data_IF_877448829526
#
_entry.id   IF_877448829526
#
_cell.length_a   1.000
_cell.length_b   1.000
_cell.length_c   1.000
_cell.angle_alpha   90.00
_cell.angle_beta   90.00
_cell.angle_gamma   90.00
#
_symmetry.space_group_name_H-M   'P 1'
#
loop_
_entity.id
_entity.type
_entity.pdbx_description
1 polymer ?
#
# COMPACT_ATOMS: atom_id res chain seq x y z
N UNK A 1 3.35 -52.11 -6.86
CA UNK A 1 3.16 -51.49 -7.79
C UNK A 1 3.32 -50.03 -6.52
N UNK A 2 3.84 -49.50 -5.79
CA UNK A 2 3.73 -48.64 -4.83
C UNK A 2 4.05 -46.86 -4.91
N UNK A 3 3.29 -45.96 -6.18
CA UNK A 3 4.21 -44.61 -6.40
C UNK A 3 3.98 -44.17 -4.95
N UNK A 4 4.99 -43.60 -4.40
CA UNK A 4 5.56 -42.55 -3.46
C UNK A 4 5.28 -41.57 -4.09
N UNK A 5 4.00 -40.69 -3.93
CA UNK A 5 4.46 -39.38 -4.07
C UNK A 5 5.24 -38.31 -3.01
N UNK A 6 6.41 -37.65 -3.60
CA UNK A 6 7.61 -36.99 -2.65
C UNK A 6 6.86 -35.51 -2.61
N UNK A 7 6.37 -34.92 -1.45
CA UNK A 7 6.19 -33.17 -1.64
C UNK A 7 7.33 -32.97 -1.60
N UNK A 8 7.87 -32.43 -2.49
CA UNK A 8 9.17 -31.26 -1.91
C UNK A 8 8.28 -30.19 -1.57
N UNK A 9 8.59 -30.05 -0.04
CA UNK A 9 8.91 -28.76 0.96
C UNK A 9 10.10 -28.02 0.30
N UNK A 10 9.90 -26.96 -0.56
CA UNK A 10 11.03 -25.51 -0.71
C UNK A 10 10.86 -24.85 0.58
N UNK A 11 11.90 -25.74 1.48
CA UNK A 11 12.58 -24.98 2.46
C UNK A 11 13.20 -23.33 2.15
N UNK A 12 12.72 -22.68 2.37
CA UNK A 12 13.87 -21.35 2.21
C UNK A 12 14.45 -21.83 3.47
N UNK A 13 15.84 -22.38 2.92
CA UNK A 13 16.63 -22.26 4.21
C UNK A 13 17.37 -20.42 4.85
N UNK A 14 16.69 -20.15 5.74
CA UNK A 14 16.88 -19.04 6.22
C UNK A 14 18.28 -19.60 6.78
N UNK A 15 20.06 -18.93 6.43
CA UNK A 15 20.94 -19.67 6.92
C UNK A 15 21.23 -17.64 8.34
N UNK A 16 20.56 -18.44 9.29
CA UNK A 16 21.24 -17.63 10.51
C UNK A 16 22.51 -17.22 10.51
N UNK A 17 22.94 -16.00 9.74
CA UNK A 17 23.86 -15.28 10.57
C UNK A 17 23.70 -14.18 11.61
N UNK A 18 23.83 -15.02 12.32
CA UNK A 18 23.46 -13.94 13.80
C UNK A 18 24.44 -12.70 13.74
N UNK A 19 24.23 -12.01 12.69
CA UNK A 19 24.69 -10.03 13.06
C UNK A 19 23.52 -9.62 14.16
N UNK A 20 24.53 -8.84 14.95
CA UNK A 20 23.53 -8.09 16.19
C UNK A 20 23.16 -6.82 14.95
N UNK A 21 21.72 -6.70 15.50
CA UNK A 21 20.93 -5.79 14.92
C UNK A 21 21.84 -4.26 15.34
N UNK A 22 22.58 -4.30 14.83
CA UNK A 22 22.84 -2.52 14.45
C UNK A 22 21.59 -1.93 14.10
N UNK A 23 21.23 -1.08 14.57
CA UNK A 23 20.02 0.45 14.37
C UNK A 23 20.76 0.39 13.13
N UNK A 24 19.56 -0.06 11.89
CA UNK A 24 19.26 0.34 10.58
C UNK A 24 20.00 1.32 10.44
N UNK A 25 20.87 2.10 9.65
CA UNK A 25 21.19 3.03 9.54
C UNK A 25 19.56 4.09 8.57
N UNK A 26 19.45 4.35 9.44
CA UNK A 26 17.90 5.26 8.44
C UNK A 26 18.28 6.12 7.60
N UNK A 27 19.66 6.74 8.07
CA UNK A 27 20.07 8.18 6.54
C UNK A 27 19.66 7.94 5.30
N UNK A 28 19.65 6.47 4.71
CA UNK A 28 19.40 6.33 3.61
C UNK A 28 18.41 6.11 3.26
N UNK A 29 16.83 6.51 3.78
CA UNK A 29 15.73 6.83 3.87
C UNK A 29 15.23 8.45 4.01
N UNK A 30 16.48 9.13 4.38
CA UNK A 30 15.98 10.47 4.66
C UNK A 30 16.17 11.49 3.09
N UNK A 31 15.74 12.38 3.48
CA UNK A 31 15.82 12.89 2.05
C UNK A 31 17.12 13.66 1.85
N UNK A 32 17.98 13.71 0.56
CA UNK A 32 19.05 14.25 0.30
C UNK A 32 19.37 15.74 0.96
N UNK A 33 20.49 16.47 1.52
CA UNK A 33 20.53 17.62 2.26
C UNK A 33 20.70 18.76 1.00
N UNK A 34 21.23 18.53 -0.19
CA UNK A 34 21.26 18.61 -1.49
C UNK A 34 20.41 18.44 -2.45
N UNK A 35 19.44 18.10 -3.20
CA UNK A 35 18.63 17.48 -3.78
C UNK A 35 18.99 17.84 -4.64
N UNK A 36 19.34 17.35 -5.89
CA UNK A 36 19.49 18.37 -7.41
C UNK A 36 18.17 18.11 -8.67
N UNK A 37 16.96 18.02 -7.70
CA UNK A 37 15.94 18.51 -8.11
C UNK A 37 14.78 19.28 -7.40
N UNK A 38 14.08 19.76 -7.38
CA UNK A 38 13.56 20.98 -6.80
C UNK A 38 12.55 20.14 -6.31
N UNK A 39 12.04 20.94 -4.62
CA UNK A 39 11.37 20.57 -3.67
C UNK A 39 9.65 20.44 -4.14
N UNK A 40 9.09 19.76 -4.61
CA UNK A 40 7.73 19.99 -4.98
C UNK A 40 7.07 20.62 -3.28
N UNK A 41 5.98 22.15 -3.71
CA UNK A 41 5.32 22.63 -3.20
C UNK A 41 4.25 22.09 -3.11
N UNK A 42 3.79 20.79 -2.83
CA UNK A 42 2.15 20.77 -3.16
C UNK A 42 1.77 21.77 -1.56
N UNK A 43 0.29 22.78 -2.31
CA UNK A 43 -0.30 22.89 -0.93
C UNK A 43 -1.39 22.63 -0.69
N UNK A 44 -1.89 21.72 0.27
CA UNK A 44 -3.09 21.12 0.18
C UNK A 44 -4.43 22.44 0.49
N UNK A 45 -5.22 22.00 -0.15
CA UNK A 45 -6.97 22.42 -0.30
C UNK A 45 -7.54 21.42 0.35
N UNK A 46 -7.76 21.09 1.72
CA UNK A 46 -9.06 20.32 2.04
C UNK A 46 -10.29 20.10 1.38
N UNK A 47 -10.83 21.33 0.91
CA UNK A 47 -11.61 21.37 0.07
C UNK A 47 -12.10 20.09 -1.04
N UNK A 48 -10.96 20.15 -2.01
CA UNK A 48 -10.51 18.96 -2.85
C UNK A 48 -9.67 18.24 -3.10
N UNK A 49 -9.03 17.37 -1.72
CA UNK A 49 -8.20 16.68 -1.44
C UNK A 49 -9.12 15.59 -1.05
N UNK A 50 -8.30 14.47 -0.79
CA UNK A 50 -8.58 12.95 -0.55
C UNK A 50 -8.13 12.10 0.21
N UNK A 51 -7.64 11.51 1.23
CA UNK A 51 -6.87 10.41 1.48
C UNK A 51 -7.03 9.38 0.56
N UNK A 52 -6.19 8.50 -0.11
CA UNK A 52 -6.18 7.39 -0.64
C UNK A 52 -5.22 6.62 -0.10
N UNK A 53 -5.65 5.07 0.61
CA UNK A 53 -4.97 4.14 1.01
C UNK A 53 -5.14 2.74 0.63
N UNK A 54 -3.96 2.32 0.27
CA UNK A 54 -3.30 1.59 -1.33
C UNK A 54 -3.54 0.50 -0.32
N UNK A 55 -4.58 -0.92 -0.46
CA UNK A 55 -4.27 -2.67 0.26
C UNK A 55 -4.10 -2.44 1.48
N UNK A 56 -5.16 -1.85 2.70
CA UNK A 56 -4.91 -1.53 4.11
C UNK A 56 -5.31 -3.06 4.34
N UNK A 57 -4.71 -4.24 4.12
CA UNK A 57 -5.63 -5.00 3.93
C UNK A 57 -4.17 -6.47 4.97
N UNK A 58 -4.83 -7.01 5.80
CA UNK A 58 -3.97 -8.38 6.48
C UNK A 58 -2.36 -8.63 5.32
N UNK A 59 -2.98 -9.02 4.64
CA UNK A 59 -2.04 -10.09 3.31
C UNK A 59 -0.65 -9.20 3.20
N UNK A 60 -0.62 -7.48 3.69
CA UNK A 60 0.68 -6.90 3.47
C UNK A 60 0.83 -6.22 4.70
N UNK A 61 -0.01 -6.28 5.96
CA UNK A 61 0.49 -5.40 6.81
C UNK A 61 0.27 -6.39 8.38
N UNK A 62 0.00 -7.13 8.70
CA UNK A 62 0.10 -8.16 9.56
C UNK A 62 0.79 -9.35 9.80
N UNK A 63 1.62 -9.34 10.93
CA UNK A 63 2.57 -10.68 11.28
C UNK A 63 2.25 -11.62 10.82
N UNK A 64 0.48 -12.28 10.57
CA UNK A 64 -0.10 -13.44 9.86
C UNK A 64 -0.35 -13.67 8.70
N UNK A 65 0.50 -12.72 8.32
CA UNK A 65 0.14 -12.66 6.08
C UNK A 65 1.79 -13.60 6.10
N UNK A 66 1.24 -14.14 4.63
CA UNK A 66 2.49 -14.78 4.06
C UNK A 66 3.61 -13.89 3.57
N UNK A 67 3.28 -12.34 3.45
CA UNK A 67 4.37 -11.36 3.03
C UNK A 67 5.56 -10.74 4.15
N UNK A 68 4.70 -11.60 5.30
CA UNK A 68 5.42 -10.69 6.55
C UNK A 68 6.78 -11.08 6.39
N UNK A 69 7.58 -12.42 6.20
CA UNK A 69 9.01 -12.42 5.86
C UNK A 69 9.67 -11.14 5.42
N UNK A 70 9.21 -10.65 4.33
CA UNK A 70 9.88 -9.82 3.41
C UNK A 70 9.26 -8.35 3.63
N UNK A 71 7.98 -8.18 4.12
CA UNK A 71 7.70 -6.75 4.46
C UNK A 71 7.65 -6.01 5.88
N UNK A 72 7.32 -7.41 6.76
CA UNK A 72 7.50 -7.15 8.37
C UNK A 72 8.04 -6.23 8.84
N UNK A 73 9.59 -6.08 8.25
CA UNK A 73 11.05 -5.33 8.69
C UNK A 73 10.31 -3.58 8.71
N UNK A 74 10.16 -3.63 7.16
CA UNK A 74 9.86 -2.46 6.61
C UNK A 74 8.69 -1.47 7.15
N UNK A 75 7.25 -2.37 7.30
CA UNK A 75 6.62 -1.99 7.70
C UNK A 75 6.29 -1.42 9.39
N UNK A 76 7.17 -2.32 10.35
CA UNK A 76 7.83 -1.69 11.50
C UNK A 76 8.75 -0.46 11.64
N UNK A 77 9.85 -0.51 10.95
CA UNK A 77 10.46 0.51 10.60
C UNK A 77 9.88 1.78 10.39
N UNK A 78 8.97 2.39 9.97
CA UNK A 78 8.64 3.15 9.27
C UNK A 78 7.23 3.19 10.05
N UNK A 79 6.76 2.35 10.93
CA UNK A 79 5.24 2.59 11.98
C UNK A 79 4.15 2.75 11.00
N UNK A 80 4.30 1.95 9.66
CA UNK A 80 3.31 1.80 9.01
C UNK A 80 2.04 1.88 9.33
N UNK A 81 1.58 1.53 10.18
CA UNK A 81 0.05 0.84 10.54
C UNK A 81 -0.31 2.10 12.04
N UNK A 82 0.51 2.31 12.93
CA UNK A 82 0.35 3.68 13.15
C UNK A 82 -0.11 4.76 12.81
N UNK A 83 0.53 5.26 12.20
CA UNK A 83 0.60 6.34 11.06
C UNK A 83 -0.65 6.17 10.20
N UNK A 84 -1.18 5.14 9.79
CA UNK A 84 -2.45 5.12 8.91
C UNK A 84 -3.45 5.84 10.00
N UNK A 85 -3.61 4.76 11.13
CA UNK A 85 -4.69 5.44 12.00
C UNK A 85 -4.50 6.72 12.51
N UNK A 86 -3.24 7.67 12.22
CA UNK A 86 -3.11 8.50 12.47
C UNK A 86 -3.98 9.91 11.57
N UNK A 87 -3.50 9.41 10.06
CA UNK A 87 -4.26 9.66 8.99
C UNK A 87 -5.53 9.66 8.64
N UNK A 88 -6.26 8.45 8.67
CA UNK A 88 -7.27 8.26 9.09
C UNK A 88 -7.81 9.11 10.05
N UNK A 89 -7.70 9.22 11.26
CA UNK A 89 -8.42 9.87 12.44
C UNK A 89 -8.04 11.58 12.11
N UNK A 90 -7.04 11.90 11.51
CA UNK A 90 -7.00 13.26 10.75
C UNK A 90 -7.39 13.71 9.79
N UNK A 91 -8.15 13.17 9.08
CA UNK A 91 -8.09 12.88 7.30
C UNK A 91 -10.15 13.40 8.00
N UNK A 92 -11.10 12.01 8.53
CA UNK A 92 -12.12 12.56 9.13
C UNK A 92 -12.57 13.61 10.35
N UNK A 93 -12.03 13.99 11.02
CA UNK A 93 -11.52 15.41 11.53
C UNK A 93 -11.80 16.53 11.31
N UNK A 94 -11.37 16.21 9.39
CA UNK A 94 -11.68 17.61 8.76
C UNK A 94 -12.57 17.49 7.45
N UNK A 95 -13.27 16.20 7.60
CA UNK A 95 -14.54 15.91 7.12
C UNK A 95 -13.66 16.03 5.35
N UNK A 96 -12.58 15.34 5.21
CA UNK A 96 -12.28 15.11 4.14
C UNK A 96 -12.64 13.75 3.65
N UNK A 97 -12.70 13.77 2.09
CA UNK A 97 -13.09 12.11 1.59
C UNK A 97 -11.66 10.87 1.99
N UNK A 98 -12.30 9.42 2.77
CA UNK A 98 -11.25 8.89 2.37
C UNK A 98 -11.27 7.66 1.49
N UNK A 99 -10.27 6.74 0.70
CA UNK A 99 -11.09 5.98 -0.11
C UNK A 99 -10.08 4.76 -0.57
N UNK A 100 -10.33 3.94 -0.44
CA UNK A 100 -9.49 2.88 -0.37
C UNK A 100 -9.61 2.08 -1.59
N UNK A 101 -8.47 1.80 -2.24
CA UNK A 101 -8.09 1.18 -3.35
C UNK A 101 -7.92 -0.50 -2.95
N UNK A 102 -8.12 -1.27 -2.53
CA UNK A 102 -7.83 -2.84 -2.25
C UNK A 102 -7.66 -3.75 -3.36
N UNK A 103 -6.99 -4.76 -3.29
CA UNK A 103 -6.58 -5.90 -4.07
C UNK A 103 -7.39 -6.93 -3.63
N UNK A 104 -8.13 -7.55 -4.99
CA UNK A 104 -8.75 -8.82 -4.82
C UNK A 104 -8.36 -9.79 -5.54
N UNK A 105 -8.08 -11.30 -5.17
CA UNK A 105 -8.59 -12.04 -6.15
C UNK A 105 -10.01 -13.06 -6.41
N UNK A 106 -10.09 -13.50 -7.29
CA UNK A 106 -11.54 -13.90 -7.44
C UNK A 106 -11.38 -15.45 -8.06
N UNK A 107 -11.65 -16.68 -8.00
CA UNK A 107 -11.98 -18.28 -8.07
C UNK A 107 -11.48 -17.76 -9.90
N UNK A 108 -11.92 -16.90 -10.42
CA UNK A 108 -11.61 -16.78 -11.88
C UNK A 108 -9.98 -16.25 -12.48
N UNK A 109 -9.94 -15.09 -11.26
CA UNK A 109 -8.58 -15.28 -11.65
C UNK A 109 -7.07 -15.89 -11.63
N UNK A 110 -7.88 -16.97 -10.55
CA UNK A 110 -6.54 -17.97 -10.52
C UNK A 110 -6.18 -19.10 -11.81
N UNK A 111 -7.01 -18.59 -12.91
CA UNK A 111 -7.21 -19.37 -14.24
C UNK A 111 -6.29 -18.58 -15.55
N UNK A 112 -5.75 -17.67 -14.91
CA UNK A 112 -5.21 -16.25 -15.98
C UNK A 112 -4.05 -17.33 -16.35
N UNK A 113 -3.42 -17.49 -18.14
CA UNK A 113 -2.40 -17.71 -18.36
C UNK A 113 -1.15 -17.03 -18.61
N UNK A 114 -1.55 -15.79 -18.62
CA UNK A 114 -0.62 -15.25 -18.69
C UNK A 114 -0.56 -14.46 -17.13
N UNK A 115 0.99 -14.57 -16.60
CA UNK A 115 1.03 -14.14 -15.09
C UNK A 115 2.29 -14.11 -14.95
N UNK A 116 2.96 -12.29 -13.95
CA UNK A 116 4.16 -12.52 -13.69
C UNK A 116 4.73 -12.89 -12.46
N UNK A 117 6.05 -12.97 -12.03
CA UNK A 117 6.41 -13.95 -11.03
C UNK A 117 5.81 -13.60 -9.84
N UNK A 118 5.24 -12.66 -9.18
CA UNK A 118 4.09 -12.09 -8.16
C UNK A 118 3.16 -12.48 -7.85
N UNK A 119 2.39 -12.50 -9.08
CA UNK A 119 0.38 -12.84 -8.98
C UNK A 119 0.80 -14.48 -9.03
N UNK A 120 2.21 -15.05 -9.96
CA UNK A 120 2.13 -16.60 -9.56
C UNK A 120 2.42 -17.26 -7.90
N UNK A 121 3.34 -16.11 -7.24
CA UNK A 121 3.66 -16.59 -6.01
C UNK A 121 2.29 -16.06 -5.18
N UNK A 122 1.65 -14.97 -4.91
CA UNK A 122 0.49 -14.74 -4.75
C UNK A 122 -0.99 -15.52 -5.01
N UNK A 123 -0.97 -15.96 -5.79
CA UNK A 123 -2.12 -16.97 -6.30
C UNK A 123 -1.82 -18.09 -5.56
N UNK A 124 -0.51 -18.88 -5.48
CA UNK A 124 0.13 -20.09 -4.77
C UNK A 124 -0.27 -19.62 -2.99
N UNK A 125 0.43 -19.05 -2.66
CA UNK A 125 0.09 -18.59 -1.62
C UNK A 125 -1.44 -18.17 -0.62
N UNK A 126 -2.39 -18.23 -1.66
CA UNK A 126 -3.66 -17.83 -1.26
C UNK A 126 -3.94 -16.13 -0.99
N UNK A 127 -2.89 -15.22 -1.20
CA UNK A 127 -2.97 -13.79 -0.88
C UNK A 127 -4.32 -13.02 -1.81
N UNK A 128 -5.17 -12.27 -0.61
CA UNK A 128 -5.69 -11.50 -1.11
C UNK A 128 -7.00 -12.05 -1.93
N UNK A 129 -7.33 -13.23 -1.73
CA UNK A 129 -8.14 -14.19 -2.14
C UNK A 129 -9.78 -13.91 -1.46
N UNK A 130 -10.77 -14.00 -2.66
CA UNK A 130 -11.49 -14.12 -2.19
C UNK A 130 -13.02 -14.28 -2.68
N UNK A 131 -14.19 -15.40 -2.27
CA UNK A 131 -14.60 -16.51 -3.27
C UNK A 131 -15.52 -15.76 -3.98
N UNK A 132 -16.19 -14.80 -4.13
CA UNK A 132 -16.43 -13.67 -5.22
C UNK A 132 -16.62 -12.93 -4.66
N UNK A 133 -16.74 -11.59 -5.90
CA UNK A 133 -17.35 -9.96 -6.08
C UNK A 133 -18.46 -9.66 -5.38
N UNK A 134 -19.34 -10.86 -5.11
CA UNK A 134 -21.00 -10.72 -4.84
C UNK A 134 -21.45 -11.33 -3.59
N UNK A 135 -20.17 -12.06 -2.78
CA UNK A 135 -20.39 -12.71 -1.19
C UNK A 135 -19.23 -12.35 -0.87
N UNK A 136 -19.21 -11.55 0.67
CA UNK A 136 -18.43 -12.17 1.99
C UNK A 136 -18.03 -13.03 2.51
N UNK A 137 -18.80 -14.27 2.26
CA UNK A 137 -18.39 -15.27 2.53
C UNK A 137 -16.74 -15.76 2.72
N UNK A 138 -16.30 -15.99 3.59
CA UNK A 138 -14.96 -16.04 3.60
C UNK A 138 -13.90 -14.69 4.04
N UNK A 139 -14.30 -13.59 4.25
CA UNK A 139 -13.71 -12.37 3.93
C UNK A 139 -12.97 -12.00 5.41
N UNK A 140 -14.26 -12.27 6.70
CA UNK A 140 -14.14 -12.69 7.95
C UNK A 140 -12.88 -13.06 8.27
N UNK A 141 -11.82 -12.88 8.80
CA UNK A 141 -10.77 -13.34 9.41
C UNK A 141 -9.89 -14.09 7.70
N UNK A 142 -9.77 -13.50 6.86
CA UNK A 142 -9.19 -14.10 5.59
C UNK A 142 -8.02 -12.96 5.59
N UNK A 143 -6.77 -12.94 4.67
CA UNK A 143 -5.88 -12.40 4.34
C UNK A 143 -6.21 -11.75 3.55
N UNK A 144 -7.24 -11.33 2.61
CA UNK A 144 -7.89 -10.32 2.00
C UNK A 144 -8.86 -9.19 3.20
N UNK A 145 -9.00 -9.57 4.09
CA UNK A 145 -9.54 -8.48 5.60
C UNK A 145 -8.72 -7.45 5.88
N UNK A 146 -9.41 -6.22 6.01
CA UNK A 146 -8.72 -5.33 6.62
C UNK A 146 -7.84 -5.02 7.73
N UNK A 147 -7.31 -4.77 8.19
CA UNK A 147 -6.43 -4.71 9.52
C UNK A 147 -7.50 -4.43 10.10
N UNK A 148 -7.61 -5.13 11.50
CA UNK A 148 -8.39 -4.94 12.68
C UNK A 148 -8.47 -3.28 12.65
N UNK A 149 -7.28 -2.63 12.57
CA UNK A 149 -6.64 -0.99 13.53
C UNK A 149 -7.74 -0.19 12.38
N UNK A 150 -7.88 -0.43 11.23
CA UNK A 150 -8.82 0.54 9.80
C UNK A 150 -10.54 -0.22 9.93
N UNK A 151 -10.64 -1.15 10.74
CA UNK A 151 -11.87 -1.38 10.24
C UNK A 151 -13.21 -0.22 10.66
N UNK A 152 -12.70 0.51 11.77
CA UNK A 152 -13.64 1.44 12.16
C UNK A 152 -13.60 3.00 11.39
N UNK A 153 -12.63 3.38 10.75
CA UNK A 153 -12.85 4.03 9.53
C UNK A 153 -13.11 3.62 7.92
N UNK A 154 -12.45 2.49 7.95
CA UNK A 154 -12.96 1.51 6.85
C UNK A 154 -14.90 1.59 6.35
N UNK A 155 -15.07 0.65 7.50
CA UNK A 155 -16.63 0.72 7.33
C UNK A 155 -17.36 1.40 7.69
N UNK A 156 -17.15 2.37 8.24
CA UNK A 156 -18.12 3.71 8.93
C UNK A 156 -19.37 4.20 8.25
N UNK A 157 -19.73 3.63 6.77
CA UNK A 157 -20.14 4.20 5.89
C UNK A 157 -20.63 5.28 5.16
N UNK A 158 -19.22 5.86 5.10
CA UNK A 158 -18.05 7.07 4.59
C UNK A 158 -17.86 7.29 3.87
N UNK A 159 -16.95 6.15 4.09
CA UNK A 159 -15.65 5.72 3.84
C UNK A 159 -15.62 4.96 1.58
N UNK A 160 -15.63 5.28 1.05
CA UNK A 160 -15.43 5.19 -0.47
C UNK A 160 -14.33 3.74 -0.23
N UNK A 161 -14.97 2.40 -0.66
CA UNK A 161 -13.94 1.36 -1.01
C UNK A 161 -14.31 1.21 -2.66
N UNK A 162 -13.55 1.44 -3.15
CA UNK A 162 -13.44 1.14 -4.79
C UNK A 162 -13.31 0.14 -5.04
N UNK A 163 -13.98 -0.82 -6.26
CA UNK A 163 -13.59 -2.42 -6.56
C UNK A 163 -12.27 -2.44 -6.92
N UNK A 164 -11.75 -3.27 -6.60
CA UNK A 164 -10.85 -4.20 -6.56
C UNK A 164 -9.47 -3.95 -8.11
N UNK A 165 -8.55 -3.35 -7.62
CA UNK A 165 -7.09 -3.38 -8.88
C UNK A 165 -7.03 -4.87 -8.67
N UNK A 166 -6.18 -5.53 -10.16
CA UNK A 166 -6.21 -6.84 -10.26
C UNK A 166 -4.38 -7.09 -10.05
N UNK A 167 -3.71 -6.32 -9.85
CA UNK A 167 -2.37 -6.01 -10.24
C UNK A 167 -2.02 -5.10 -9.00
N UNK A 168 -1.35 -3.75 -10.33
CA UNK A 168 -0.48 -2.92 -9.57
C UNK A 168 -1.71 -1.43 -9.16
N UNK A 169 -2.12 -1.09 -10.37
CA UNK A 169 -2.24 0.41 -10.84
C UNK A 169 -4.20 -0.10 -10.44
N UNK A 170 -4.69 1.42 -10.71
CA UNK A 170 -5.80 1.84 -10.36
C UNK A 170 -7.25 1.16 -12.14
N UNK A 171 -6.51 0.78 -12.81
CA UNK A 171 -6.64 0.73 -14.20
C UNK A 171 -7.59 0.09 -14.59
N UNK A 172 -8.20 -0.99 -13.37
CA UNK A 172 -9.03 -1.80 -13.62
C UNK A 172 -10.36 -1.47 -12.56
N UNK A 173 -10.13 -0.29 -11.60
CA UNK A 173 -11.09 -0.07 -10.94
C UNK A 173 -11.35 1.38 -11.44
N UNK A 174 -12.30 1.95 -10.33
CA UNK A 174 -13.17 3.25 -10.15
C UNK A 174 -12.80 4.32 -9.28
N UNK A 175 -11.28 4.18 -8.90
CA UNK A 175 -10.62 5.08 -8.19
C UNK A 175 -10.92 6.67 -8.76
N UNK A 176 -10.56 6.72 -10.20
CA UNK A 176 -10.51 7.93 -10.46
C UNK A 176 -11.99 8.31 -10.78
N UNK A 177 -12.51 7.75 -11.33
CA UNK A 177 -14.39 8.56 -11.18
C UNK A 177 -14.84 8.50 -9.71
N UNK A 178 -14.01 7.76 -9.03
CA UNK A 178 -14.84 8.04 -7.33
C UNK A 178 -14.32 9.21 -6.92
N UNK A 179 -12.94 9.61 -7.47
CA UNK A 179 -12.14 11.08 -6.75
C UNK A 179 -12.59 12.02 -7.66
N UNK A 180 -12.83 11.95 -9.20
CA UNK A 180 -13.89 12.76 -9.55
C UNK A 180 -15.05 12.99 -9.60
N UNK A 181 -16.07 12.30 -9.49
CA UNK A 181 -16.99 12.72 -9.14
C UNK A 181 -17.81 13.47 -7.45
N UNK A 182 -15.97 13.33 -6.95
CA UNK A 182 -16.49 14.20 -5.50
C UNK A 182 -15.20 15.40 -5.70
N UNK A 183 -15.79 15.89 -7.17
CA UNK A 183 -14.23 17.12 -7.06
C UNK A 183 -13.21 17.24 -6.55
N UNK A 184 -12.13 16.08 -6.35
CA UNK A 184 -11.48 15.52 -5.64
C UNK A 184 -9.88 16.08 -6.94
N UNK A 185 -9.19 16.61 -6.91
CA UNK A 185 -8.17 16.75 -7.40
C UNK A 185 -6.97 16.72 -7.12
N UNK A 186 -7.00 16.33 -5.38
CA UNK A 186 -5.24 16.28 -4.83
C UNK A 186 -5.83 15.21 -4.23
N UNK A 187 -4.26 14.93 -3.72
CA UNK A 187 -4.40 12.98 -3.05
C UNK A 187 -2.96 13.15 -2.11
N UNK A 188 -3.94 12.90 -0.88
CA UNK A 188 -2.39 12.31 0.32
C UNK A 188 -2.61 10.62 -0.02
N UNK A 189 -1.96 10.24 -0.49
CA UNK A 189 -1.50 8.89 -1.01
C UNK A 189 -0.43 7.92 -0.09
N UNK A 190 -1.23 6.79 0.61
CA UNK A 190 -0.32 5.80 1.51
C UNK A 190 -1.00 4.52 1.29
N UNK A 191 -0.44 3.55 2.04
CA UNK A 191 -0.89 1.90 1.79
C UNK A 191 0.32 1.19 1.57
N UNK A 192 -0.09 -0.08 0.83
CA UNK A 192 0.82 -0.63 0.28
C UNK A 192 0.82 -1.42 -1.43
N UNK A 193 2.12 -1.76 -1.74
CA UNK A 193 3.26 -1.67 -1.45
C UNK A 193 4.14 -0.81 -1.79
N UNK A 194 4.96 0.24 -1.52
CA UNK A 194 5.45 1.80 -1.85
C UNK A 194 6.06 1.45 -3.19
N UNK A 195 6.64 0.82 -3.64
CA UNK A 195 7.35 0.05 -5.08
C UNK A 195 6.30 -0.39 -6.24
N UNK A 196 5.64 -0.69 -5.56
CA UNK A 196 4.21 -1.60 -6.59
C UNK A 196 2.76 -0.75 -6.51
N UNK A 197 2.01 -1.18 -5.85
CA UNK A 197 0.89 -0.98 -5.91
C UNK A 197 0.71 0.55 -5.36
N UNK A 198 1.11 1.67 -4.29
CA UNK A 198 1.40 2.48 -4.33
C UNK A 198 1.93 3.87 -5.60
N UNK A 199 3.42 3.06 -6.01
CA UNK A 199 3.49 3.79 -7.36
C UNK A 199 2.60 3.40 -8.66
N UNK A 200 2.40 1.91 -8.83
CA UNK A 200 1.52 2.47 -9.81
C UNK A 200 0.35 3.01 -10.02
N UNK A 201 -0.18 3.39 -8.66
CA UNK A 201 -1.39 4.50 -8.35
C UNK A 201 -0.69 5.93 -8.19
N UNK A 202 0.27 6.08 -7.85
CA UNK A 202 0.62 7.75 -8.00
C UNK A 202 0.89 8.09 -9.69
N UNK A 203 1.60 6.81 -10.57
CA UNK A 203 1.91 7.37 -11.72
C UNK A 203 0.62 7.54 -12.26
N UNK A 204 -0.44 6.44 -12.35
CA UNK A 204 -1.72 6.79 -13.13
C UNK A 204 -2.45 7.62 -12.62
N UNK A 205 -2.50 8.41 -11.54
CA UNK A 205 -3.21 9.49 -10.68
C UNK A 205 -2.42 10.71 -11.29
N UNK A 206 -1.32 11.15 -11.61
CA UNK A 206 -0.41 11.74 -11.94
C UNK A 206 -0.25 12.34 -13.66
N UNK A 207 -0.79 11.09 -14.42
CA UNK A 207 -1.37 11.22 -15.76
C UNK A 207 -2.99 11.50 -15.99
N UNK A 208 -3.68 11.40 -14.46
CA UNK A 208 -4.59 11.70 -14.58
C UNK A 208 -4.96 13.14 -14.18
N UNK A 209 -3.63 13.88 -14.24
CA UNK A 209 -4.25 15.16 -13.92
C UNK A 209 -4.13 15.44 -12.23
N UNK A 210 -3.90 14.30 -11.32
CA UNK A 210 -4.12 14.94 -10.04
C UNK A 210 -2.76 15.31 -9.56
N UNK A 211 -2.96 16.36 -8.01
CA UNK A 211 -1.76 16.63 -7.52
C UNK A 211 -1.43 15.38 -6.73
N UNK A 212 -0.32 14.64 -6.22
CA UNK A 212 -0.33 13.88 -5.60
C UNK A 212 0.77 13.96 -4.32
N UNK A 213 0.53 13.63 -3.02
CA UNK A 213 1.47 13.41 -1.93
C UNK A 213 1.35 12.51 -1.70
N UNK A 214 2.59 11.61 -1.34
CA UNK A 214 3.15 10.74 -0.77
C UNK A 214 3.80 10.72 0.57
N UNK A 215 2.68 9.83 1.48
CA UNK A 215 2.86 9.84 2.77
C UNK A 215 3.88 8.39 3.18
N UNK A 216 5.34 9.10 3.29
CA UNK A 216 6.50 8.00 2.95
C UNK A 216 6.40 7.11 4.09
N UNK A 217 6.45 7.80 5.53
CA UNK A 217 5.79 6.75 6.77
C UNK A 217 5.31 6.05 6.41
N UNK A 218 3.73 6.07 5.75
CA UNK A 218 2.40 5.35 5.66
C UNK A 218 2.81 4.62 4.57
N UNK A 219 4.14 4.32 4.33
CA UNK A 219 3.80 3.03 3.24
C UNK A 219 5.40 2.38 3.70
N UNK A 220 5.01 0.86 3.03
CA UNK A 220 6.54 -0.11 3.49
C UNK A 220 6.75 -0.96 1.58
N UNK A 221 7.55 -1.61 2.22
CA UNK A 221 7.88 -2.78 0.70
C UNK A 221 8.70 -3.47 0.91
N UNK A 222 8.92 -4.61 0.08
CA UNK A 222 9.11 -6.18 0.01
C UNK A 222 11.16 -5.68 0.24
N UNK A 223 11.96 -6.14 1.19
CA UNK A 223 13.39 -6.64 1.19
C UNK A 223 13.98 -7.68 0.76
N UNK A 224 14.55 -8.12 -0.59
CA UNK A 224 15.30 -9.19 -0.97
C UNK A 224 16.51 -8.85 -0.95
N UNK A 225 17.07 -9.96 -1.26
CA UNK A 225 18.91 -9.76 -1.89
C UNK A 225 18.81 -9.28 -2.53
N UNK A 226 17.98 -9.02 -3.92
CA UNK A 226 18.23 -8.03 -4.97
C UNK A 226 18.18 -6.63 -4.55
N UNK A 227 17.50 -6.17 -3.25
CA UNK A 227 17.35 -4.50 -3.15
C UNK A 227 16.80 -3.99 -1.93
N UNK A 228 16.01 -3.29 -2.10
CA UNK A 228 15.10 -2.90 -0.74
C UNK A 228 14.37 -2.05 -1.39
N UNK A 229 12.97 -2.29 -1.70
CA UNK A 229 11.82 -1.28 -2.26
C UNK A 229 11.58 -0.54 -2.03
N UNK A 230 11.47 -0.53 -1.03
CA UNK A 230 11.08 1.08 0.05
C UNK A 230 12.35 2.21 -0.90
N UNK A 231 13.11 2.16 -0.71
CA UNK A 231 13.87 2.68 -1.04
C UNK A 231 14.06 3.19 -2.44
N UNK A 232 13.66 1.91 -3.24
CA UNK A 232 13.57 1.98 -5.33
C UNK A 232 12.59 3.03 -5.02
N UNK A 233 11.46 2.89 -4.23
CA UNK A 233 10.15 3.91 -4.17
C UNK A 233 10.56 5.20 -4.29
N UNK A 234 11.39 5.74 -2.87
CA UNK A 234 11.81 6.65 -2.15
C UNK A 234 12.43 7.59 -3.66
N UNK A 235 13.21 6.86 -4.19
CA UNK A 235 14.09 7.82 -5.57
C UNK A 235 13.12 7.75 -6.18
N UNK A 236 12.20 7.22 -6.93
CA UNK A 236 11.30 7.43 -7.88
C UNK A 236 10.33 8.79 -7.22
N UNK A 237 9.51 8.28 -6.18
CA UNK A 237 8.90 9.78 -5.63
C UNK A 237 9.35 10.94 -5.13
N UNK A 238 10.73 10.91 -5.16
CA UNK A 238 11.21 12.67 -5.25
C UNK A 238 11.01 13.02 -6.50
N UNK A 239 11.30 12.16 -7.34
CA UNK A 239 11.16 13.00 -9.18
C UNK A 239 9.62 13.16 -9.32
N UNK A 240 8.90 12.33 -8.95
CA UNK A 240 7.32 12.32 -9.95
C UNK A 240 6.32 13.27 -8.97
N UNK A 241 6.59 12.65 -7.50
CA UNK A 241 5.43 13.19 -6.62
C UNK A 241 5.04 14.73 -6.14
N UNK A 242 4.19 15.54 -6.38
CA UNK A 242 3.81 16.94 -6.09
C UNK A 242 4.71 16.95 -4.53
N UNK A 243 4.18 15.99 -3.55
CA UNK A 243 4.55 16.35 -2.16
C UNK A 243 5.29 14.90 -1.61
N UNK A 244 6.37 14.78 -1.15
CA UNK A 244 7.02 13.29 -0.60
C UNK A 244 6.73 14.29 1.22
N UNK A 245 5.97 13.82 1.80
CA UNK A 245 5.66 14.02 3.37
C UNK A 245 5.78 12.65 4.37
N UNK A 246 6.12 13.34 5.54
CA UNK A 246 5.66 12.51 6.76
C UNK A 246 4.25 12.45 7.28
N UNK A 247 3.56 11.22 8.01
CA UNK A 247 2.56 11.52 8.41
C UNK A 247 2.52 12.84 9.44
N UNK A 248 3.41 13.80 9.98
CA UNK A 248 3.13 14.99 10.79
C UNK A 248 3.21 15.84 9.84
N UNK A 249 4.27 15.77 8.59
CA UNK A 249 3.89 16.98 7.70
C UNK A 249 2.13 16.90 7.03
N UNK A 250 1.47 15.62 6.78
CA UNK A 250 0.31 15.74 6.08
C UNK A 250 -0.85 16.11 7.08
N UNK A 251 -0.52 15.74 8.14
CA UNK A 251 -1.53 16.42 9.55
C UNK A 251 -1.75 17.73 9.63
N UNK A 252 -0.52 18.30 9.19
CA UNK A 252 -0.18 20.02 9.75
C UNK A 252 -0.55 20.44 8.49
N UNK A 253 -0.39 20.04 7.20
CA UNK A 253 -0.92 20.63 6.20
C UNK A 253 -2.53 20.04 6.19
N UNK A 254 -3.30 19.26 7.04
CA UNK A 254 -4.65 19.56 6.53
C UNK A 254 -5.19 20.39 7.62
N UNK A 255 -4.53 20.45 8.76
CA UNK A 255 -5.12 21.59 10.16
C UNK A 255 -4.71 23.25 9.04
N UNK A 256 -3.99 23.57 8.45
CA UNK A 256 -3.54 24.56 7.42
C UNK A 256 -4.74 25.13 6.68
N UNK A 257 -5.20 24.04 5.89
CA UNK A 257 -6.04 24.34 4.64
C UNK A 257 -8.07 23.88 5.41
#
# INVERSE_FOLDING_TARGET
LTKIVGAAAVGIVATGVGQNANSADLTAYNDPTNPALPKPGMKLDVSRAALVVIDPQVDFMSPRSPAWPVVGESVTEHNVVPNLVRLFKATKAVSMPVVISPHYYYPHDHRWEVQGPLEILQHKLGMFDRNGPLTLDGFKGSGAEWMPEFVEYIEDGETVVCSPHKLYGPQANDLVLQLGKRGVNQVILAGMAANLCVESHLRHLLEQGFEVAVVRDAIAAAKFPEGDGYLAALINFRFIANGLWTTDEALSSMQAG
#
